data_IF_846097736324
#
_entry.id   IF_846097736324
#
_cell.length_a   1.000
_cell.length_b   1.000
_cell.length_c   1.000
_cell.angle_alpha   90.00
_cell.angle_beta   90.00
_cell.angle_gamma   90.00
#
_symmetry.space_group_name_H-M   'P 1'
#
loop_
_entity.id
_entity.type
_entity.pdbx_description
1 polymer ?
#
# COMPACT_ATOMS: atom_id res chain seq x y z
N UNK A 1 19.38 41.71 40.04
CA UNK A 1 19.82 42.14 39.04
C UNK A 1 19.97 40.68 37.54
N UNK A 2 19.03 41.28 36.54
CA UNK A 2 19.51 40.53 35.31
C UNK A 2 18.75 39.06 35.49
N UNK A 3 17.83 38.83 34.90
CA UNK A 3 17.56 38.52 33.82
C UNK A 3 18.43 37.19 32.94
N UNK A 4 17.75 35.90 32.44
CA UNK A 4 17.18 35.91 31.02
C UNK A 4 16.43 35.04 30.84
N UNK A 5 14.82 35.03 30.66
CA UNK A 5 14.35 33.77 29.83
C UNK A 5 14.99 33.33 28.58
N UNK A 6 14.59 32.27 28.19
CA UNK A 6 15.04 31.66 26.73
C UNK A 6 14.74 30.34 26.90
N UNK A 7 14.10 29.81 26.52
CA UNK A 7 13.84 28.90 25.34
C UNK A 7 14.84 27.69 24.83
N UNK A 8 14.17 27.07 25.39
CA UNK A 8 13.67 26.00 24.32
C UNK A 8 12.86 24.46 25.05
N UNK A 9 11.65 23.91 24.41
CA UNK A 9 11.34 23.64 23.65
C UNK A 9 11.95 22.45 22.98
N UNK A 10 12.75 21.41 23.27
CA UNK A 10 12.91 20.05 22.80
C UNK A 10 11.90 19.52 23.05
N UNK A 11 10.90 18.54 22.24
CA UNK A 11 10.95 18.21 21.28
C UNK A 11 11.89 17.19 20.97
N UNK A 12 12.22 16.89 22.10
CA UNK A 12 12.33 15.11 21.54
C UNK A 12 11.06 14.06 21.49
N UNK A 13 10.63 14.54 20.03
CA UNK A 13 9.64 13.57 19.41
C UNK A 13 10.35 11.93 19.51
N UNK A 14 9.53 10.97 20.73
CA UNK A 14 10.26 9.79 20.75
C UNK A 14 10.06 9.43 19.34
N UNK A 15 10.80 9.29 18.24
CA UNK A 15 10.45 8.73 17.15
C UNK A 15 10.62 6.97 17.44
N UNK A 16 9.24 6.45 17.92
CA UNK A 16 9.32 5.22 18.14
C UNK A 16 9.84 4.29 16.92
N UNK A 17 11.21 3.95 16.68
CA UNK A 17 11.80 2.85 15.53
C UNK A 17 11.15 1.89 15.56
N UNK A 18 10.07 1.87 15.44
CA UNK A 18 9.41 0.45 14.75
C UNK A 18 9.02 1.21 13.36
N UNK A 19 9.83 0.81 12.69
CA UNK A 19 9.48 0.57 11.06
C UNK A 19 8.12 -0.04 11.53
N UNK A 20 7.06 0.42 10.50
CA UNK A 20 5.51 -0.20 11.00
C UNK A 20 5.83 -1.26 10.24
N UNK A 21 6.35 -2.73 10.53
CA UNK A 21 5.67 -3.89 9.94
C UNK A 21 4.28 -4.05 9.44
N UNK A 22 4.66 -3.39 8.26
CA UNK A 22 2.81 -3.08 7.95
C UNK A 22 2.90 -5.04 7.38
N UNK A 23 2.71 -6.33 8.24
CA UNK A 23 2.85 -7.28 8.27
C UNK A 23 1.26 -7.57 7.08
N UNK A 24 1.71 -7.88 5.44
CA UNK A 24 0.57 -8.14 5.03
C UNK A 24 0.92 -10.11 5.21
N UNK A 25 0.99 -10.22 6.47
CA UNK A 25 1.59 -11.40 6.80
C UNK A 25 -0.39 -12.03 7.04
N UNK A 26 -0.22 -13.34 6.59
CA UNK A 26 -1.87 -14.03 6.43
C UNK A 26 -2.38 -13.47 4.90
N UNK A 27 -2.21 -12.41 4.41
CA UNK A 27 -3.37 -11.11 3.20
C UNK A 27 -3.04 -11.97 1.87
N UNK A 28 -4.20 -12.14 1.24
CA UNK A 28 -3.43 -12.25 0.00
C UNK A 28 -4.18 -10.75 -1.01
N UNK A 29 -3.09 -10.88 -1.95
CA UNK A 29 -3.16 -9.21 -2.81
C UNK A 29 -3.39 -9.49 -3.69
N UNK A 30 -3.93 -8.49 -4.59
CA UNK A 30 -4.09 -8.91 -5.92
C UNK A 30 -4.09 -7.25 -6.26
N UNK A 31 -2.60 -6.86 -7.96
CA UNK A 31 -2.67 -6.34 -8.49
C UNK A 31 -3.85 -5.88 -9.46
N UNK A 32 -4.18 -4.79 -9.62
CA UNK A 32 -4.83 -4.44 -10.96
C UNK A 32 -4.09 -3.23 -11.65
N UNK A 33 -3.88 -3.49 -13.09
CA UNK A 33 -3.20 -2.75 -13.43
C UNK A 33 -1.52 -2.81 -13.39
N UNK A 34 -0.83 -2.41 -13.76
CA UNK A 34 0.53 -2.02 -13.74
C UNK A 34 1.19 -1.60 -12.66
N UNK A 35 1.84 -1.54 -11.79
CA UNK A 35 2.57 -0.67 -10.45
C UNK A 35 3.90 0.45 -11.47
N UNK A 36 3.69 1.43 -11.20
CA UNK A 36 5.02 2.40 -11.53
C UNK A 36 6.40 2.32 -10.72
N UNK A 37 5.92 1.58 -10.33
CA UNK A 37 7.30 1.22 -8.44
C UNK A 37 8.24 0.28 -9.41
N UNK A 38 7.55 -0.49 -9.84
CA UNK A 38 8.34 -1.99 -10.15
C UNK A 38 7.55 -3.23 -10.67
N UNK A 39 8.15 -4.17 -11.19
CA UNK A 39 7.14 -5.03 -12.31
C UNK A 39 6.47 -6.45 -10.89
N UNK A 40 5.73 -6.94 -11.82
CA UNK A 40 5.13 -8.14 -11.03
C UNK A 40 5.96 -8.96 -10.20
N UNK A 41 6.91 -9.15 -10.98
CA UNK A 41 7.82 -10.47 -9.80
C UNK A 41 8.52 -9.79 -8.93
N UNK A 42 8.78 -8.52 -9.09
CA UNK A 42 9.38 -8.14 -7.80
C UNK A 42 8.49 -7.44 -6.94
N UNK A 43 6.90 -7.09 -6.89
CA UNK A 43 6.06 -6.91 -6.41
C UNK A 43 5.48 -8.42 -5.37
N UNK A 44 5.44 -9.50 -6.12
CA UNK A 44 5.58 -10.55 -5.63
C UNK A 44 6.35 -11.28 -4.63
N UNK A 45 7.69 -10.54 -4.84
CA UNK A 45 8.81 -10.83 -3.92
C UNK A 45 8.76 -10.04 -2.66
N UNK A 46 8.38 -8.59 -3.15
CA UNK A 46 8.20 -8.04 -1.44
C UNK A 46 7.07 -7.87 -0.55
N UNK A 47 5.83 -8.84 -0.99
CA UNK A 47 4.61 -9.55 -0.65
C UNK A 47 5.03 -10.51 0.12
N UNK A 48 5.32 -11.63 -0.48
CA UNK A 48 6.30 -12.36 0.13
C UNK A 48 7.13 -12.42 1.21
N UNK A 49 7.97 -11.17 1.17
CA UNK A 49 9.00 -11.09 1.97
C UNK A 49 8.03 -10.12 3.75
N UNK A 50 7.01 -9.45 3.30
CA UNK A 50 6.12 -9.03 3.88
C UNK A 50 4.73 -9.95 4.88
N UNK A 51 4.97 -11.55 4.33
CA UNK A 51 3.98 -12.43 4.74
C UNK A 51 2.64 -12.69 4.03
N UNK A 52 2.34 -11.67 3.27
CA UNK A 52 1.55 -11.83 2.44
C UNK A 52 1.72 -13.01 1.62
N UNK A 53 0.53 -13.23 0.57
CA UNK A 53 0.50 -14.11 -0.60
C UNK A 53 0.18 -13.02 -2.24
N UNK A 54 0.85 -12.90 -2.95
CA UNK A 54 0.28 -12.35 -4.25
C UNK A 54 -1.00 -13.42 -5.08
N UNK A 55 -1.89 -12.99 -5.58
CA UNK A 55 -3.28 -13.47 -6.67
C UNK A 55 -3.54 -12.97 -7.40
N UNK A 56 -3.96 -13.71 -8.65
CA UNK A 56 -4.02 -13.17 -9.89
C UNK A 56 -5.57 -12.31 -9.88
N UNK A 57 -6.58 -12.86 -9.09
CA UNK A 57 -8.02 -12.71 -9.30
C UNK A 57 -8.38 -12.00 -7.61
N UNK A 58 -9.21 -11.30 -7.49
CA UNK A 58 -9.76 -11.26 -5.96
C UNK A 58 -10.45 -12.51 -5.87
N UNK A 59 -10.83 -12.63 -4.59
CA UNK A 59 -11.55 -13.78 -4.32
C UNK A 59 -11.88 -13.02 -2.46
N UNK A 60 -12.91 -14.27 -2.32
CA UNK A 60 -13.38 -13.99 -1.33
C UNK A 60 -12.44 -14.14 0.33
N UNK A 61 -11.55 -14.59 0.00
CA UNK A 61 -10.25 -14.61 0.99
C UNK A 61 -9.17 -13.20 0.43
N UNK A 62 -9.44 -12.27 -0.45
CA UNK A 62 -8.32 -11.39 -0.39
C UNK A 62 -8.79 -10.23 0.20
N UNK A 63 -7.67 -9.57 0.64
CA UNK A 63 -7.79 -8.66 1.99
C UNK A 63 -7.52 -7.47 0.60
N UNK A 64 -6.81 -7.09 -0.10
CA UNK A 64 -6.12 -6.22 -0.29
C UNK A 64 -6.21 -6.06 -2.06
N UNK A 65 -6.45 -5.44 -2.71
CA UNK A 65 -6.50 -5.02 -4.34
C UNK A 65 -5.79 -3.77 -4.23
N UNK A 66 -4.37 -4.22 -4.82
CA UNK A 66 -3.39 -2.80 -4.81
C UNK A 66 -3.75 -2.36 -6.81
N UNK A 67 -4.28 -1.07 -6.54
CA UNK A 67 -4.66 0.16 -8.34
C UNK A 67 -3.12 0.30 -8.72
N UNK A 68 -2.48 -0.29 -9.59
CA UNK A 68 -1.27 0.35 -9.55
C UNK A 68 -1.37 1.76 -10.40
N UNK A 69 -0.38 2.89 -10.48
CA UNK A 69 -0.38 4.02 -10.70
C UNK A 69 0.23 4.59 -11.70
N UNK A 70 0.57 3.15 -12.63
CA UNK A 70 0.70 3.05 -14.05
C UNK A 70 -0.15 2.84 -14.94
N UNK A 71 -0.63 4.75 -15.59
CA UNK A 71 -1.83 4.41 -15.93
C UNK A 71 -3.12 4.60 -15.08
N UNK A 72 -3.99 4.93 -15.89
CA UNK A 72 -5.47 4.68 -15.14
C UNK A 72 -5.73 3.33 -15.14
N UNK A 73 -6.70 2.75 -14.06
CA UNK A 73 -6.69 0.95 -13.81
C UNK A 73 -7.97 0.90 -14.99
N UNK A 74 -7.79 0.90 -16.35
CA UNK A 74 -8.43 0.79 -17.01
C UNK A 74 -8.29 -0.06 -18.26
N UNK A 75 -8.85 -1.40 -18.54
CA UNK A 75 -8.52 -2.28 -19.63
C UNK A 75 -8.06 -0.86 -21.28
N UNK A 76 -7.90 -1.59 -22.15
CA UNK A 76 -7.39 -0.41 -23.59
C UNK A 76 -8.78 0.02 -24.37
N UNK A 77 -9.81 -0.53 -23.90
CA UNK A 77 -10.95 0.22 -24.26
C UNK A 77 -11.73 1.11 -22.73
N UNK A 78 -10.92 1.78 -22.08
CA UNK A 78 -11.56 2.69 -21.12
C UNK A 78 -12.04 2.17 -20.21
N UNK A 79 -12.41 0.59 -20.22
CA UNK A 79 -13.57 0.51 -18.97
C UNK A 79 -12.32 0.13 -17.77
N UNK A 80 -13.02 -0.52 -16.41
CA UNK A 80 -12.38 -0.71 -15.32
C UNK A 80 -11.69 -2.12 -15.47
N UNK A 81 -10.75 -2.20 -15.16
CA UNK A 81 -10.06 -3.77 -15.45
C UNK A 81 -10.92 -5.07 -14.44
N UNK A 82 -11.14 -6.43 -15.33
CA UNK A 82 -11.83 -7.54 -14.73
C UNK A 82 -11.41 -7.60 -13.35
N UNK A 83 -10.50 -7.05 -12.87
CA UNK A 83 -9.89 -7.21 -11.90
C UNK A 83 -10.74 -6.19 -10.65
N UNK A 84 -10.33 -5.26 -10.91
CA UNK A 84 -11.22 -3.97 -10.31
C UNK A 84 -12.81 -4.21 -10.35
N UNK A 85 -13.38 -4.91 -11.46
CA UNK A 85 -14.58 -5.15 -11.21
C UNK A 85 -15.34 -6.08 -10.71
N UNK A 86 -14.41 -7.22 -10.51
CA UNK A 86 -15.09 -8.34 -9.48
C UNK A 86 -14.71 -7.81 -8.20
N UNK A 87 -13.65 -7.46 -7.40
CA UNK A 87 -12.91 -6.67 -6.39
C UNK A 87 -14.58 -6.06 -5.66
N UNK A 88 -14.85 -5.10 -6.59
CA UNK A 88 -16.14 -3.77 -6.34
C UNK A 88 -17.23 -4.77 -5.85
N UNK A 89 -17.45 -6.07 -6.72
CA UNK A 89 -18.32 -6.78 -6.75
C UNK A 89 -18.26 -7.45 -5.70
N UNK A 90 -17.26 -8.05 -5.11
CA UNK A 90 -16.94 -8.31 -4.04
C UNK A 90 -17.39 -7.91 -2.67
N UNK A 91 -16.36 -6.57 -2.61
CA UNK A 91 -17.37 -5.84 -1.55
C UNK A 91 -18.79 -5.47 -1.15
N UNK A 92 -19.33 -5.29 -3.10
CA UNK A 92 -20.64 -5.38 -2.50
C UNK A 92 -21.61 -6.81 -1.52
N UNK A 93 -20.44 -7.58 -1.63
CA UNK A 93 -21.23 -9.06 -1.15
C UNK A 93 -21.10 -8.92 0.07
N UNK A 94 -20.13 -7.80 0.07
CA UNK A 94 -20.22 -7.87 2.16
C UNK A 94 -18.59 -8.23 2.59
N UNK A 95 -17.77 -8.82 1.45
CA UNK A 95 -16.41 -9.01 1.70
C UNK A 95 -15.39 -8.03 1.94
N UNK A 96 -14.71 -8.26 2.83
CA UNK A 96 -14.17 -6.96 4.06
C UNK A 96 -12.41 -6.66 2.85
N UNK A 97 -13.11 -6.56 1.10
CA UNK A 97 -11.71 -6.36 0.78
C UNK A 97 -11.47 -4.23 0.88
N UNK A 98 -10.19 -4.16 0.46
CA UNK A 98 -9.82 -3.28 0.76
C UNK A 98 -9.21 -2.61 -0.73
N UNK A 99 -9.42 -1.52 -1.35
CA UNK A 99 -9.07 -1.23 -2.52
C UNK A 99 -8.05 -0.11 -2.46
N UNK A 100 -6.73 -0.56 -2.77
CA UNK A 100 -5.97 0.54 -2.18
C UNK A 100 -5.25 0.97 -3.74
N UNK A 101 -4.31 2.32 -3.72
CA UNK A 101 -3.56 2.79 -4.24
C UNK A 101 -2.11 2.51 -4.39
N UNK A 102 -1.24 2.80 -5.35
CA UNK A 102 0.08 1.70 -5.37
C UNK A 102 0.51 2.60 -4.01
N UNK A 103 0.61 3.79 -3.90
CA UNK A 103 1.27 4.43 -2.87
C UNK A 103 1.39 3.96 -1.50
N UNK A 104 0.41 3.78 -0.92
CA UNK A 104 -0.75 2.89 0.24
C UNK A 104 -0.05 1.90 0.48
N UNK A 105 -0.14 1.42 -1.01
CA UNK A 105 0.62 -0.54 -0.69
C UNK A 105 2.58 -0.08 -0.87
N UNK A 106 2.84 0.86 -1.00
CA UNK A 106 4.45 1.18 -1.08
C UNK A 106 4.49 1.49 0.66
N UNK A 107 3.94 2.44 0.79
CA UNK A 107 3.76 2.54 2.50
C UNK A 107 3.66 1.58 3.41
N UNK A 108 2.73 0.55 3.07
CA UNK A 108 2.61 -0.92 3.84
C UNK A 108 4.30 -1.96 3.55
N UNK A 109 4.52 -1.77 2.30
CA UNK A 109 5.62 -2.35 2.72
C UNK A 109 6.55 -1.12 2.95
N UNK A 110 7.25 -0.39 3.70
CA UNK A 110 7.47 0.18 4.29
C UNK A 110 8.94 0.78 3.23
N UNK A 111 8.24 1.04 1.74
CA UNK A 111 9.04 1.83 0.57
C UNK A 111 8.76 3.04 -0.01
N UNK A 112 8.53 3.77 1.21
CA UNK A 112 8.22 4.85 1.03
C UNK A 112 9.35 6.33 1.37
N UNK A 113 10.22 5.27 1.11
CA UNK A 113 11.53 6.11 1.81
C UNK A 113 11.97 7.76 0.62
N UNK A 114 11.08 7.91 -0.28
CA UNK A 114 11.74 9.22 -1.34
C UNK A 114 10.56 10.28 -0.90
N UNK A 115 10.45 10.95 0.18
CA UNK A 115 9.69 11.74 0.34
C UNK A 115 10.28 12.51 1.64
N UNK A 116 11.08 12.16 1.87
CA UNK A 116 11.80 12.67 2.86
C UNK A 116 13.48 13.35 2.84
N UNK A 117 13.06 14.04 1.56
CA UNK A 117 14.35 14.99 0.98
C UNK A 117 13.98 16.49 0.97
N UNK A 118 14.08 16.58 2.54
CA UNK A 118 14.09 18.08 3.13
C UNK A 118 15.48 18.97 2.42
#
# INVERSE_FOLDING_TARGET
MSSTSDRTREQTQRHDTAAPRSSLEGHEVVLTGRLASMDREEASQHIERAGGRLAQRPTETTQLVVVGAFGWPLARDGQPTRTLLEARELQKRGVPIVIAPEEDFLVALGMDELQQGL
#
